data_IF_310265580600
#
_entry.id   IF_310265580600
#
_cell.length_a   1.000
_cell.length_b   1.000
_cell.length_c   1.000
_cell.angle_alpha   90.00
_cell.angle_beta   90.00
_cell.angle_gamma   90.00
#
_symmetry.space_group_name_H-M   'P 1'
#
loop_
_entity.id
_entity.type
_entity.pdbx_description
1 polymer ?
#
# COMPACT_ATOMS: atom_id res chain seq x y z
N UNK A 1 5.94 4.76 25.01
CA UNK A 1 6.82 4.27 24.57
C UNK A 1 6.44 3.41 22.99
N UNK A 2 6.07 2.16 23.29
CA UNK A 2 5.41 1.63 22.86
C UNK A 2 4.90 1.53 21.19
N UNK A 3 3.90 2.50 21.29
CA UNK A 3 3.11 3.04 20.15
C UNK A 3 4.15 3.91 18.97
N UNK A 4 5.05 5.01 19.59
CA UNK A 4 6.54 5.17 18.21
C UNK A 4 7.19 4.12 17.77
N UNK A 5 7.65 2.90 18.75
CA UNK A 5 8.16 1.98 18.49
C UNK A 5 7.41 1.03 17.31
N UNK A 6 6.34 1.04 17.05
CA UNK A 6 5.26 0.39 16.52
C UNK A 6 4.91 1.12 15.26
N UNK A 7 5.11 2.31 15.19
CA UNK A 7 4.83 3.61 14.02
C UNK A 7 6.33 2.96 13.26
N UNK A 8 7.41 2.99 13.85
CA UNK A 8 8.91 2.99 13.40
C UNK A 8 9.13 1.69 12.77
N UNK A 9 8.32 0.52 14.05
CA UNK A 9 8.71 -0.55 12.97
C UNK A 9 7.71 -1.02 11.75
N UNK A 10 6.63 -0.44 11.97
CA UNK A 10 5.52 -0.33 10.79
C UNK A 10 6.44 0.10 9.46
N UNK A 11 6.34 1.05 9.77
CA UNK A 11 7.07 2.20 8.67
C UNK A 11 8.63 1.63 8.04
N UNK A 12 9.69 1.13 8.84
CA UNK A 12 10.65 0.13 8.52
C UNK A 12 10.14 -0.72 7.38
N UNK A 13 9.42 -2.01 8.00
CA UNK A 13 8.64 -2.93 7.57
C UNK A 13 8.25 -2.81 6.27
N UNK A 14 6.93 -1.76 6.04
CA UNK A 14 6.49 -1.79 4.95
C UNK A 14 7.32 -1.02 4.14
N UNK A 15 8.61 0.15 4.22
CA UNK A 15 9.34 0.58 3.14
C UNK A 15 10.69 -0.73 2.40
N UNK A 16 10.81 -1.11 3.45
CA UNK A 16 11.91 -2.62 2.89
C UNK A 16 11.50 -3.81 2.80
N UNK A 17 11.17 -4.12 4.14
CA UNK A 17 11.26 -5.80 4.42
C UNK A 17 9.81 -6.80 4.03
N UNK A 18 8.93 -6.24 3.93
CA UNK A 18 7.81 -6.39 3.67
C UNK A 18 6.73 -5.75 2.58
N UNK A 19 8.03 -5.29 1.84
CA UNK A 19 7.92 -4.28 0.97
C UNK A 19 6.25 -4.47 -0.81
N UNK A 20 5.52 -4.32 -0.95
CA UNK A 20 4.68 -4.53 -1.70
C UNK A 20 4.80 -4.85 -2.91
N UNK A 21 5.52 -4.52 -3.96
CA UNK A 21 6.34 -5.11 -4.83
C UNK A 21 6.61 -6.14 -4.75
N UNK A 22 7.93 -6.13 -3.94
CA UNK A 22 9.02 -7.26 -4.32
C UNK A 22 8.90 -8.22 -3.05
N UNK A 23 8.16 -8.14 -2.29
CA UNK A 23 7.65 -9.20 -1.56
C UNK A 23 6.66 -9.91 -1.72
N UNK A 24 5.32 -9.31 -2.30
CA UNK A 24 3.97 -9.48 -2.06
C UNK A 24 3.51 -9.69 -3.61
N UNK A 25 4.50 -9.09 -4.55
CA UNK A 25 4.21 -9.21 -6.11
C UNK A 25 3.26 -8.26 -6.23
N UNK A 26 2.91 -7.17 -5.70
CA UNK A 26 1.82 -6.12 -6.21
C UNK A 26 2.36 -4.77 -6.66
N UNK A 27 1.74 -4.44 -7.67
CA UNK A 27 1.64 -3.39 -8.34
C UNK A 27 2.66 -3.23 -9.37
N UNK A 28 2.72 -4.35 -9.97
CA UNK A 28 3.36 -4.51 -11.19
C UNK A 28 3.63 -4.09 -12.42
N UNK A 29 2.23 -3.95 -12.65
CA UNK A 29 1.78 -3.48 -14.08
C UNK A 29 2.44 -1.75 -14.23
N UNK A 30 2.31 -0.85 -12.96
CA UNK A 30 2.89 0.41 -13.71
C UNK A 30 4.43 0.06 -13.46
N UNK A 31 4.88 -0.78 -12.77
CA UNK A 31 6.53 -1.21 -12.87
C UNK A 31 7.22 -1.73 -13.97
N UNK A 32 6.27 -2.41 -14.88
CA UNK A 32 6.87 -2.58 -15.96
C UNK A 32 7.04 -1.98 -16.86
N UNK A 33 5.74 -1.43 -16.91
CA UNK A 33 5.01 0.10 -17.98
C UNK A 33 6.10 1.13 -17.86
N UNK A 34 5.94 1.57 -16.74
CA UNK A 34 6.56 2.71 -16.34
C UNK A 34 8.64 3.07 -16.22
N UNK A 35 9.11 1.30 -16.32
CA UNK A 35 10.47 1.91 -15.49
C UNK A 35 11.67 1.63 -16.74
N UNK A 36 11.32 2.20 -17.42
CA UNK A 36 12.46 2.67 -18.77
C UNK A 36 13.23 3.57 -18.57
N UNK A 37 12.55 4.62 -17.98
CA UNK A 37 13.70 6.01 -17.46
C UNK A 37 13.09 6.23 -16.15
N UNK A 38 14.03 6.12 -15.25
CA UNK A 38 14.64 6.73 -13.92
C UNK A 38 13.22 8.45 -13.56
N UNK A 39 13.49 9.46 -14.68
CA UNK A 39 12.74 10.66 -14.27
C UNK A 39 11.09 10.45 -14.13
N UNK A 40 10.97 9.24 -14.70
CA UNK A 40 9.64 8.55 -15.08
C UNK A 40 9.23 7.81 -14.18
N UNK A 41 9.83 6.87 -13.51
CA UNK A 41 9.76 6.08 -12.51
C UNK A 41 9.53 6.58 -11.36
N UNK A 42 10.36 8.07 -10.85
CA UNK A 42 10.20 8.59 -9.72
C UNK A 42 8.86 9.51 -9.92
N UNK A 43 9.19 10.21 -10.96
CA UNK A 43 7.30 10.87 -10.87
C UNK A 43 6.14 9.83 -10.45
N UNK A 44 6.29 8.96 -11.20
CA UNK A 44 5.23 7.74 -11.01
C UNK A 44 5.12 7.18 -9.10
N UNK A 45 6.17 6.60 -8.86
CA UNK A 45 6.47 6.61 -7.32
C UNK A 45 5.32 7.64 -6.67
N UNK A 46 6.16 9.00 -6.45
CA UNK A 46 5.75 10.39 -5.38
C UNK A 46 4.29 10.13 -6.25
N UNK A 47 3.75 10.26 -7.22
CA UNK A 47 2.14 10.07 -7.31
C UNK A 47 1.87 8.73 -6.68
N UNK A 48 2.20 7.70 -6.91
CA UNK A 48 1.21 6.86 -5.98
C UNK A 48 1.45 6.49 -4.39
N UNK A 49 2.69 7.05 -3.90
CA UNK A 49 3.03 7.40 -2.47
C UNK A 49 1.72 8.46 -2.12
N UNK A 50 1.31 9.50 -3.05
CA UNK A 50 0.22 10.38 -2.32
C UNK A 50 -0.94 10.14 -2.51
N UNK A 51 -1.45 9.34 -3.73
CA UNK A 51 -2.62 8.57 -4.03
C UNK A 51 -3.15 7.21 -2.50
N UNK A 52 -1.74 6.70 -2.28
CA UNK A 52 -2.06 5.26 -1.48
C UNK A 52 -2.37 6.00 -0.08
N UNK A 53 -1.41 7.62 -0.22
CA UNK A 53 -1.73 7.98 1.10
C UNK A 53 -3.06 8.83 1.16
N UNK A 54 -4.07 9.42 0.93
CA UNK A 54 -4.99 9.71 0.72
C UNK A 54 -6.19 8.37 0.82
N UNK A 55 -5.52 7.28 -0.34
CA UNK A 55 -6.98 6.62 -0.35
C UNK A 55 -6.50 5.51 1.39
N UNK A 56 -5.70 5.47 1.74
CA UNK A 56 -5.80 4.89 3.01
C UNK A 56 -6.02 5.84 4.29
N UNK A 57 -6.47 7.17 4.22
CA UNK A 57 -7.35 7.71 5.17
C UNK A 57 -8.89 7.87 5.11
N UNK A 58 -9.23 8.17 3.71
CA UNK A 58 -10.15 7.55 2.99
C UNK A 58 -10.83 5.78 3.06
N UNK A 59 -10.27 5.00 3.40
CA UNK A 59 -10.62 3.32 3.50
C UNK A 59 -10.71 2.89 5.01
N UNK A 60 -9.74 3.91 5.69
CA UNK A 60 -9.67 3.73 7.21
C UNK A 60 -10.92 4.14 7.56
N UNK A 61 -11.17 5.54 7.32
CA UNK A 61 -12.53 5.90 7.64
C UNK A 61 -13.68 5.59 7.05
N UNK A 62 -13.46 4.70 5.96
CA UNK A 62 -15.13 3.80 5.26
C UNK A 62 -15.16 2.41 6.44
N UNK A 63 -14.39 2.09 6.71
CA UNK A 63 -14.27 0.95 7.15
C UNK A 63 -14.20 1.37 8.85
N UNK A 64 -13.99 2.02 9.46
CA UNK A 64 -14.58 2.45 10.86
C UNK A 64 -16.14 2.88 11.04
N UNK A 65 -16.68 3.70 9.88
CA UNK A 65 -17.88 4.10 9.83
C UNK A 65 -19.08 3.39 9.40
N UNK A 66 -18.51 2.88 8.16
CA UNK A 66 -19.28 1.96 7.35
C UNK A 66 -19.46 0.23 7.08
N UNK A 67 -18.14 0.04 7.14
CA UNK A 67 -17.57 -1.66 7.09
C UNK A 67 -18.07 -2.47 8.42
N UNK A 68 -17.07 -2.19 9.88
CA UNK A 68 -17.54 -2.46 10.89
C UNK A 68 -18.73 -3.04 11.90
N UNK A 69 -18.76 -4.31 11.61
CA UNK A 69 -19.62 -5.18 12.78
C UNK A 69 -20.52 -3.67 13.64
N UNK A 70 -21.56 -3.55 13.45
CA UNK A 70 -22.43 -2.08 14.06
C UNK A 70 -22.05 -0.91 14.35
N UNK A 71 -21.29 -0.62 12.84
CA UNK A 71 -20.61 0.87 12.62
C UNK A 71 -22.18 1.78 12.68
N UNK A 72 -21.59 2.60 13.29
CA UNK A 72 -22.78 4.17 13.61
C UNK A 72 -23.39 4.49 12.29
N UNK A 73 -23.11 4.06 11.47
CA UNK A 73 -23.55 4.75 10.17
C UNK A 73 -24.54 3.84 9.57
N UNK A 74 -24.22 2.54 9.59
CA UNK A 74 -25.31 1.23 9.34
C UNK A 74 -25.84 1.08 9.91
N UNK A 75 -25.71 1.41 11.63
CA UNK A 75 -26.63 1.28 12.89
C UNK A 75 -28.01 2.48 12.56
N UNK A 76 -27.42 3.82 12.32
CA UNK A 76 -28.29 4.87 12.11
C UNK A 76 -29.02 4.60 10.76
N UNK A 77 -28.87 3.76 9.25
CA UNK A 77 -29.28 3.81 8.10
C UNK A 77 -30.27 2.28 8.61
N UNK A 78 -30.10 1.38 9.22
CA UNK A 78 -30.83 0.93 9.62
C UNK A 78 -31.81 0.46 10.74
N UNK A 79 -31.37 1.90 11.25
CA UNK A 79 -32.54 1.63 12.38
C UNK A 79 -33.53 2.69 11.87
N UNK A 80 -33.45 3.14 10.47
CA UNK A 80 -34.76 3.59 9.53
C UNK A 80 -35.92 2.47 8.74
N UNK A 81 -35.27 1.23 8.69
CA UNK A 81 -35.56 0.23 8.18
C UNK A 81 -35.67 -1.30 8.93
N UNK A 82 -35.38 -1.89 10.15
CA UNK A 82 -34.84 -2.33 10.79
C UNK A 82 -34.59 -2.37 12.39
N UNK A 83 -35.67 -3.34 13.18
CA UNK A 83 -35.32 -3.26 14.46
C UNK A 83 -33.61 -3.03 15.11
N UNK A 84 -33.16 -2.48 16.04
CA UNK A 84 -32.22 -2.24 16.75
C UNK A 84 -31.61 -3.06 16.73
N UNK A 85 -31.77 -4.53 17.42
CA UNK A 85 -30.89 -5.64 17.70
C UNK A 85 -30.53 -6.49 16.28
N UNK A 86 -31.33 -6.58 15.70
CA UNK A 86 -30.54 -7.10 14.23
C UNK A 86 -29.80 -6.21 12.93
N UNK A 87 -29.84 -5.01 13.18
CA UNK A 87 -28.86 -4.13 12.58
C UNK A 87 -27.38 -4.06 13.19
N UNK A 88 -27.47 -4.54 14.37
CA UNK A 88 -25.42 -4.94 14.89
C UNK A 88 -25.01 -6.02 14.14
N UNK A 89 -25.86 -7.20 13.50
CA UNK A 89 -25.44 -8.45 13.07
C UNK A 89 -25.39 -8.49 11.40
N UNK A 90 -25.20 -7.17 11.07
CA UNK A 90 -24.70 -7.17 9.73
C UNK A 90 -23.29 -6.90 9.71
N UNK A 91 -22.94 -7.75 8.70
CA UNK A 91 -21.94 -7.57 8.23
C UNK A 91 -21.71 -7.19 6.80
N UNK A 92 -20.93 -5.62 6.63
CA UNK A 92 -20.75 -5.18 5.38
C UNK A 92 -19.91 -5.41 4.90
N UNK A 93 -18.67 -6.26 5.21
CA UNK A 93 -17.12 -6.52 4.77
C UNK A 93 -17.30 -7.65 3.77
N UNK A 94 -18.16 -8.21 3.03
CA UNK A 94 -18.29 -8.64 1.75
C UNK A 94 -18.19 -7.66 0.44
N UNK A 95 -18.53 -6.47 1.05
CA UNK A 95 -19.09 -5.00 -0.60
C UNK A 95 -17.19 -4.87 -0.19
N UNK A 96 -16.70 -4.90 0.89
CA UNK A 96 -15.28 -4.32 0.71
C UNK A 96 -14.21 -3.67 -0.23
N UNK A 97 -14.41 -4.53 -1.34
CA UNK A 97 -13.40 -4.42 -2.90
C UNK A 97 -14.36 -3.54 -3.48
N UNK A 98 -15.49 -3.49 -3.56
CA UNK A 98 -16.10 -2.75 -4.29
C UNK A 98 -15.92 -1.33 -3.82
N UNK A 99 -16.22 -1.08 -2.53
CA UNK A 99 -16.02 0.39 -1.98
C UNK A 99 -15.00 1.07 -1.88
N UNK A 100 -13.65 0.30 -1.66
CA UNK A 100 -12.01 0.73 -1.51
C UNK A 100 -11.91 1.00 -2.88
N UNK A 101 -12.55 0.30 -4.28
CA UNK A 101 -11.98 0.88 -5.64
C UNK A 101 -12.93 1.90 -5.75
N UNK A 102 -14.01 1.96 -5.73
CA UNK A 102 -14.76 3.29 -5.63
C UNK A 102 -14.06 4.66 -4.89
N UNK A 103 -13.42 4.18 -3.60
CA UNK A 103 -12.51 5.32 -3.03
C UNK A 103 -11.28 5.88 -3.43
N UNK A 104 -10.36 4.69 -3.84
CA UNK A 104 -9.71 5.03 -4.89
C UNK A 104 -9.86 5.59 -6.33
N UNK A 105 -10.58 5.20 -6.83
CA UNK A 105 -11.31 6.25 -8.12
C UNK A 105 -11.43 7.38 -7.68
N UNK A 106 -12.26 7.77 -6.90
CA UNK A 106 -12.38 8.82 -6.62
C UNK A 106 -11.37 10.08 -6.22
N UNK A 107 -10.36 9.09 -5.50
CA UNK A 107 -8.96 9.69 -5.00
C UNK A 107 -8.38 10.41 -6.25
N UNK A 108 -8.19 9.39 -6.93
CA UNK A 108 -7.15 9.13 -8.36
C UNK A 108 -7.99 10.58 -8.93
N UNK A 109 -8.95 10.29 -9.03
CA UNK A 109 -9.82 11.48 -10.12
C UNK A 109 -9.55 12.95 -9.44
N UNK A 110 -9.56 12.94 -7.66
CA UNK A 110 -8.96 14.23 -7.80
C UNK A 110 -7.75 14.67 -7.56
N UNK A 111 -6.54 13.53 -7.71
CA UNK A 111 -5.04 13.73 -8.12
C UNK A 111 -5.17 14.05 -9.51
N UNK A 112 -6.01 13.25 -10.32
CA UNK A 112 -5.67 13.81 -11.86
C UNK A 112 -5.94 15.47 -12.39
N UNK A 113 -7.13 15.96 -11.35
CA UNK A 113 -7.16 17.01 -11.97
C UNK A 113 -5.96 18.21 -11.23
N UNK A 114 -5.90 17.70 -10.15
CA UNK A 114 -4.37 18.73 -9.15
C UNK A 114 -3.37 18.59 -10.10
N UNK A 115 -3.16 17.36 -11.02
CA UNK A 115 -1.65 17.28 -12.16
C UNK A 115 -2.05 18.33 -12.96
N UNK A 116 -3.45 18.40 -13.22
CA UNK A 116 -3.30 19.08 -14.86
C UNK A 116 -3.58 20.57 -14.57
N UNK A 117 -3.54 20.84 -13.30
CA UNK A 117 -3.90 22.15 -12.90
C UNK A 117 -1.91 23.14 -12.62
N UNK A 118 -1.57 22.18 -11.67
CA UNK A 118 -0.27 22.67 -11.14
C UNK A 118 0.67 22.21 -11.83
N UNK A 119 1.16 20.94 -12.39
CA UNK A 119 2.00 20.36 -13.26
C UNK A 119 1.48 19.83 -15.18
N UNK A 120 1.39 20.71 -15.81
CA UNK A 120 0.99 20.50 -17.16
C UNK A 120 2.09 19.34 -17.80
N UNK A 121 3.19 20.19 -17.11
CA UNK A 121 4.75 19.50 -18.08
C UNK A 121 4.61 17.76 -17.53
N UNK A 122 4.27 17.45 -16.50
CA UNK A 122 4.11 16.02 -15.84
C UNK A 122 2.75 15.49 -16.52
N UNK A 123 1.76 16.02 -16.62
CA UNK A 123 0.23 15.32 -17.25
C UNK A 123 0.48 15.04 -18.83
N UNK A 124 1.93 16.08 -19.30
CA UNK A 124 1.46 15.73 -20.92
C UNK A 124 2.62 14.29 -20.90
N UNK A 125 3.57 13.75 -19.57
CA UNK A 125 4.03 12.72 -20.14
C UNK A 125 3.64 11.64 -19.12
N UNK A 126 2.86 12.08 -18.66
CA UNK A 126 2.51 10.53 -17.82
C UNK A 126 0.78 10.35 -18.03
N UNK A 127 0.44 11.44 -18.91
CA UNK A 127 -1.36 11.40 -19.02
C UNK A 127 -2.26 10.24 -19.22
N UNK A 128 -1.72 9.47 -20.04
CA UNK A 128 -1.78 7.70 -20.34
C UNK A 128 -1.74 6.98 -19.03
N UNK A 129 -0.87 6.79 -18.29
CA UNK A 129 -1.02 5.84 -16.90
C UNK A 129 -1.53 6.60 -15.72
N UNK A 130 -1.91 7.72 -15.81
CA UNK A 130 -3.21 7.69 -14.87
C UNK A 130 -4.36 6.81 -14.81
N UNK A 131 -5.00 6.11 -15.50
CA UNK A 131 -5.37 5.15 -15.00
C UNK A 131 -5.12 3.93 -15.22
N UNK A 132 -3.64 3.77 -14.88
CA UNK A 132 -3.07 2.82 -14.02
C UNK A 132 -2.98 3.08 -13.07
N UNK A 133 -2.72 3.87 -12.07
CA UNK A 133 -2.72 4.05 -10.68
C UNK A 133 -4.64 4.07 -9.84
N UNK A 134 -5.60 3.83 -10.89
CA UNK A 134 -6.95 3.30 -10.24
C UNK A 134 -7.10 1.90 -10.17
N UNK A 135 -6.42 0.70 -10.66
CA UNK A 135 -5.92 -0.31 -10.89
C UNK A 135 -4.80 -0.72 -10.50
N UNK A 136 -4.19 0.26 -9.34
CA UNK A 136 -2.67 -0.61 -9.05
C UNK A 136 -3.22 -1.06 -7.72
N UNK A 137 -2.83 -2.61 -7.54
CA UNK A 137 -3.07 -3.81 -6.80
C UNK A 137 -2.65 -3.12 -5.19
N UNK A 138 -1.38 -2.40 -5.47
CA UNK A 138 -0.69 -1.94 -4.51
C UNK A 138 -1.26 -1.13 -3.48
N UNK A 139 -1.80 0.36 -3.80
CA UNK A 139 -2.97 0.68 -3.38
C UNK A 139 -4.18 -0.05 -2.79
N UNK A 140 -4.70 -0.90 -3.75
CA UNK A 140 -6.01 -1.91 -3.43
C UNK A 140 -5.59 -2.61 -2.00
N UNK A 141 -4.07 -3.32 -2.14
CA UNK A 141 -3.62 -4.10 -1.47
C UNK A 141 -3.38 -3.53 -0.14
N UNK A 142 -2.71 -1.96 0.18
CA UNK A 142 -2.77 -1.29 1.49
C UNK A 142 -4.08 -0.84 2.36
N UNK A 143 -5.13 -0.52 1.47
CA UNK A 143 -6.28 -0.63 1.95
C UNK A 143 -7.06 -2.12 2.82
N UNK A 144 -6.68 -2.98 2.26
CA UNK A 144 -7.25 -4.57 2.36
C UNK A 144 -6.22 -4.41 3.71
N UNK A 145 -5.26 -4.25 3.51
CA UNK A 145 -3.77 -4.86 5.11
C UNK A 145 -4.46 -3.77 6.16
N UNK A 146 -4.55 -2.70 6.25
CA UNK A 146 -5.08 -1.53 6.93
C UNK A 146 -6.81 -1.91 7.41
N UNK A 147 -7.74 -2.72 6.53
CA UNK A 147 -8.83 -3.30 6.60
C UNK A 147 -8.56 -4.30 7.96
N UNK A 148 -7.83 -5.06 7.40
CA UNK A 148 -7.65 -7.00 8.27
C UNK A 148 -6.53 -6.77 9.84
N UNK A 149 -6.17 -5.37 9.70
CA UNK A 149 -5.74 -4.64 10.81
C UNK A 149 -6.69 -3.55 11.79
N UNK A 150 -7.95 -3.46 11.60
CA UNK A 150 -8.64 -2.77 12.16
C UNK A 150 -9.76 -3.78 12.36
N UNK A 151 -10.61 -4.56 11.62
CA UNK A 151 -11.89 -5.64 11.96
C UNK A 151 -11.04 -6.69 11.94
N UNK A 152 -9.96 -6.93 11.70
CA UNK A 152 -9.64 -9.26 11.65
C UNK A 152 -8.79 -9.19 13.15
N UNK A 153 -8.59 -8.24 13.94
CA UNK A 153 -8.23 -8.47 15.67
C UNK A 153 -8.87 -8.97 16.00
N UNK A 154 -8.98 -10.19 16.87
CA UNK A 154 -9.44 -10.91 18.10
C UNK A 154 -9.41 -9.74 19.03
N UNK A 155 -8.52 -8.63 19.20
CA UNK A 155 -9.05 -7.87 20.77
C UNK A 155 -8.84 -6.20 20.02
N UNK A 156 -10.08 -5.78 20.77
CA UNK A 156 -9.88 -4.54 19.93
C UNK A 156 -9.19 -3.37 20.44
N UNK A 157 -8.60 -3.65 21.83
CA UNK A 157 -7.21 -2.68 21.75
C UNK A 157 -6.05 -2.73 20.98
N UNK A 158 -6.14 -3.84 20.23
CA UNK A 158 -4.82 -4.12 19.14
C UNK A 158 -5.55 -3.44 17.46
N UNK A 159 -6.64 -3.05 17.49
CA UNK A 159 -6.69 -2.39 16.10
C UNK A 159 -6.15 -1.00 16.07
N UNK A 160 -5.59 -0.80 14.39
CA UNK A 160 -5.03 0.46 14.11
C UNK A 160 -5.66 1.56 14.09
N UNK A 161 -4.93 2.24 14.99
CA UNK A 161 -6.00 3.87 14.66
C UNK A 161 -5.27 4.41 12.97
N UNK A 162 -5.69 5.38 12.89
CA UNK A 162 -5.31 6.37 11.96
C UNK A 162 -3.78 6.17 11.50
N UNK A 163 -2.99 6.87 12.56
CA UNK A 163 -1.71 7.18 12.88
C UNK A 163 -0.64 5.47 12.30
N UNK A 164 -1.30 4.55 12.69
CA UNK A 164 -0.59 3.48 12.19
C UNK A 164 -1.09 3.29 11.28
N UNK A 165 -2.36 3.34 10.12
CA UNK A 165 -2.78 2.82 9.12
C UNK A 165 -1.98 4.03 8.06
N UNK A 166 -2.00 5.15 8.25
CA UNK A 166 -1.43 6.31 7.35
C UNK A 166 0.31 5.88 7.36
N UNK A 167 0.72 5.50 8.33
CA UNK A 167 2.35 5.02 8.61
C UNK A 167 2.27 4.28 7.48
N UNK A 168 1.78 3.19 7.65
CA UNK A 168 1.51 1.89 6.65
C UNK A 168 1.60 2.76 5.02
N UNK A 169 0.69 3.77 4.88
CA UNK A 169 0.27 3.66 3.97
C UNK A 169 1.78 4.34 3.33
N UNK A 170 2.29 5.52 3.61
CA UNK A 170 3.06 6.86 2.87
C UNK A 170 4.44 5.78 2.72
N UNK A 171 4.79 5.09 3.81
CA UNK A 171 6.47 4.30 3.53
C UNK A 171 5.92 3.00 3.09
N UNK A 172 4.29 2.32 2.74
CA UNK A 172 4.09 1.51 1.93
C UNK A 172 4.47 1.92 0.29
N UNK A 173 3.89 3.21 0.20
CA UNK A 173 4.26 3.96 -1.19
C UNK A 173 5.23 4.55 -1.31
N UNK A 174 6.36 4.72 -0.72
CA UNK A 174 7.71 5.06 -0.42
C UNK A 174 8.81 3.34 -0.68
N UNK A 175 8.27 2.30 -0.27
CA UNK A 175 8.67 1.32 -0.78
C UNK A 175 8.52 0.76 -2.12
N UNK A 176 7.25 1.62 -2.84
CA UNK A 176 7.32 1.26 -4.23
C UNK A 176 7.99 1.97 -4.94
N UNK A 177 7.98 3.28 -4.28
CA UNK A 177 9.10 4.37 -4.96
C UNK A 177 10.09 3.77 -5.38
N UNK A 178 11.15 3.12 -4.38
CA UNK A 178 12.07 2.86 -3.88
C UNK A 178 12.26 1.51 -4.94
N UNK A 179 11.32 1.22 -5.04
CA UNK A 179 11.48 -0.81 -6.08
C UNK A 179 11.80 0.22 -7.86
N UNK A 180 10.27 1.09 -8.24
CA UNK A 180 10.41 1.27 -9.57
C UNK A 180 11.87 1.94 -9.97
N UNK A 181 12.40 3.02 -8.82
CA UNK A 181 13.27 3.50 -9.68
C UNK A 181 14.88 2.70 -9.14
N UNK A 182 14.82 1.70 -8.32
CA UNK A 182 15.68 1.09 -8.47
C UNK A 182 15.66 -0.20 -9.87
N UNK A 183 14.51 -0.70 -10.40
CA UNK A 183 14.01 -1.07 -11.56
C UNK A 183 14.52 -0.74 -12.69
N UNK A 184 13.86 1.09 -12.54
CA UNK A 184 13.99 1.97 -13.64
C UNK A 184 15.92 1.92 -13.85
N UNK A 185 16.83 2.31 -12.52
CA UNK A 185 18.20 2.18 -12.81
C UNK A 185 18.79 1.47 -13.73
N UNK A 186 18.28 -0.35 -13.17
CA UNK A 186 18.27 -1.22 -13.65
C UNK A 186 18.35 -1.91 -15.30
N UNK A 187 17.40 -0.71 -15.36
CA UNK A 187 16.51 -1.05 -17.23
C UNK A 187 17.48 -0.22 -18.24
N UNK A 188 18.10 0.78 -17.28
CA UNK A 188 18.82 2.30 -18.03
C UNK A 188 20.01 1.52 -18.71
N UNK A 189 20.61 0.99 -17.35
CA UNK A 189 21.63 0.17 -17.79
C UNK A 189 21.91 -1.35 -18.33
N UNK A 190 20.53 -1.72 -18.36
CA UNK A 190 20.25 -3.16 -18.97
C UNK A 190 20.38 -2.85 -21.16
N UNK A 191 19.53 -1.56 -21.31
CA UNK A 191 19.90 -0.77 -22.91
C UNK A 191 20.90 -0.84 -23.29
N UNK A 192 21.94 -0.69 -22.75
CA UNK A 192 23.60 -0.66 -23.16
C UNK A 192 24.00 -1.80 -23.10
N UNK A 193 23.79 -2.73 -22.53
CA UNK A 193 24.35 -4.41 -22.67
C UNK A 193 23.97 -5.13 -23.83
N UNK A 194 24.52 -6.10 -24.27
CA UNK A 194 24.02 -7.39 -25.36
C UNK A 194 22.91 -7.54 -25.00
N UNK A 195 21.80 -7.54 -25.04
CA UNK A 195 20.77 -8.94 -24.99
C UNK A 195 20.57 -9.48 -26.22
N UNK A 196 20.25 -10.70 -25.85
CA UNK A 196 19.63 -11.57 -26.59
C UNK A 196 18.35 -11.24 -27.36
N UNK A 197 18.37 -11.10 -29.07
CA UNK A 197 17.03 -10.63 -29.29
C UNK A 197 15.51 -11.10 -28.63
N UNK A 198 15.19 -12.38 -28.44
CA UNK A 198 13.91 -12.73 -27.76
C UNK A 198 13.59 -12.25 -26.56
N UNK A 199 14.48 -11.56 -25.70
CA UNK A 199 14.95 -11.50 -23.95
C UNK A 199 15.01 -10.10 -24.04
N UNK A 200 14.47 -9.30 -25.06
CA UNK A 200 14.26 -7.67 -25.06
C UNK A 200 12.98 -7.05 -24.74
N UNK A 201 13.21 -6.23 -23.50
CA UNK A 201 11.93 -5.20 -23.27
C UNK A 201 10.70 -6.12 -22.08
N UNK A 202 10.02 -6.29 -22.21
CA UNK A 202 9.21 -6.92 -20.83
C UNK A 202 9.59 -8.40 -20.48
N UNK A 203 10.39 -9.13 -21.26
CA UNK A 203 10.97 -10.66 -20.71
C UNK A 203 12.30 -10.39 -19.93
N UNK A 204 12.88 -9.84 -20.59
CA UNK A 204 14.42 -9.43 -19.54
C UNK A 204 13.85 -8.55 -18.48
N UNK A 205 12.55 -7.90 -17.91
CA UNK A 205 12.60 -7.12 -17.04
C UNK A 205 11.38 -7.71 -15.98
N UNK A 206 10.99 -9.22 -16.43
CA UNK A 206 10.45 -10.19 -15.69
C UNK A 206 11.49 -10.82 -15.21
N UNK A 207 12.52 -11.20 -15.76
CA UNK A 207 13.57 -11.66 -14.78
C UNK A 207 14.35 -11.00 -13.94
N UNK A 208 14.85 -10.09 -14.22
CA UNK A 208 15.39 -8.69 -13.23
C UNK A 208 14.45 -8.45 -12.27
N UNK A 209 13.18 -8.21 -12.25
CA UNK A 209 12.42 -8.41 -11.09
C UNK A 209 12.12 -9.36 -10.02
N UNK A 210 12.27 -10.51 -11.08
CA UNK A 210 12.80 -12.11 -10.05
C UNK A 210 13.87 -12.12 -8.86
N UNK A 211 15.15 -11.84 -9.54
CA UNK A 211 16.12 -11.74 -9.16
C UNK A 211 16.15 -10.67 -7.99
N UNK A 212 15.56 -9.45 -8.41
CA UNK A 212 15.39 -8.17 -7.49
C UNK A 212 14.87 -9.06 -5.97
N UNK A 213 13.52 -9.65 -6.45
CA UNK A 213 12.32 -10.13 -5.74
C UNK A 213 13.21 -11.01 -4.88
N UNK A 214 14.24 -12.27 -5.43
CA UNK A 214 14.94 -12.98 -4.72
C UNK A 214 16.01 -12.04 -3.68
N UNK A 215 16.59 -11.23 -4.03
CA UNK A 215 17.73 -10.46 -3.45
C UNK A 215 16.49 -9.58 -1.56
N UNK A 216 15.56 -9.37 -2.09
CA UNK A 216 14.69 -8.09 -1.06
C UNK A 216 13.99 -9.32 0.02
N UNK A 217 13.69 -10.96 -0.70
CA UNK A 217 13.61 -11.92 0.25
C UNK A 217 14.77 -12.39 1.78
N UNK A 218 15.86 -11.59 1.43
CA UNK A 218 17.07 -11.72 2.26
C UNK A 218 16.37 -10.88 3.54
N UNK A 219 15.81 -9.73 3.53
CA UNK A 219 15.29 -8.91 4.35
C UNK A 219 14.14 -9.44 5.24
N UNK A 220 13.67 -10.82 5.00
CA UNK A 220 12.65 -11.12 5.94
C UNK A 220 13.21 -11.73 7.30
N UNK A 221 12.28 -11.86 8.05
CA UNK A 221 12.57 -11.81 9.49
C UNK A 221 13.96 -10.83 10.21
N UNK A 222 14.12 -9.86 10.04
CA UNK A 222 14.85 -8.43 9.66
C UNK A 222 13.46 -7.59 11.34
N UNK A 223 12.33 -7.58 10.74
CA UNK A 223 11.29 -7.27 11.37
C UNK A 223 11.38 -7.52 13.11
N UNK A 224 11.23 -9.33 13.15
CA UNK A 224 11.60 -9.79 14.57
C UNK A 224 12.60 -9.79 15.04
N UNK A 225 13.96 -9.20 14.73
CA UNK A 225 14.79 -9.05 15.23
C UNK A 225 14.81 -7.69 15.55
N UNK A 226 14.56 -7.00 14.42
CA UNK A 226 14.14 -5.23 15.47
C UNK A 226 12.99 -5.19 16.40
N UNK A 227 12.11 -5.89 16.10
CA UNK A 227 11.27 -5.84 17.60
C UNK A 227 11.65 -6.16 18.89
N UNK A 228 13.06 -7.25 19.00
CA UNK A 228 13.95 -7.78 19.99
C UNK A 228 14.65 -6.81 20.09
N UNK A 229 15.11 -5.91 19.59
CA UNK A 229 16.51 -5.32 20.12
C UNK A 229 15.06 -3.70 20.36
N UNK A 230 14.29 -3.64 20.08
CA UNK A 230 13.42 -2.62 20.51
C UNK A 230 12.75 -1.95 21.46
N UNK A 231 12.13 -3.23 22.12
CA UNK A 231 11.14 -3.69 23.15
C UNK A 231 12.29 -4.29 23.94
N UNK A 232 12.64 -3.38 24.92
CA UNK A 232 13.68 -3.66 26.28
C UNK A 232 13.06 -4.51 27.22
N UNK A 233 13.46 -6.08 27.14
CA UNK A 233 13.07 -6.99 27.99
C UNK A 233 12.12 -6.66 28.62
N UNK A 234 11.37 -7.32 29.10
CA UNK A 234 9.92 -7.43 29.64
C UNK A 234 9.51 -8.57 30.22
N UNK A 235 10.98 -9.89 29.46
CA UNK A 235 10.65 -11.17 29.76
C UNK A 235 11.74 -11.87 31.23
N UNK A 236 11.91 -10.88 31.83
CA UNK A 236 12.67 -11.44 33.44
C UNK A 236 12.03 -11.30 34.54
N UNK A 237 10.36 -10.86 34.60
CA UNK A 237 9.60 -10.88 36.06
C UNK A 237 8.26 -11.82 36.24
N UNK A 238 8.65 -13.02 35.36
CA UNK A 238 7.11 -13.93 35.26
C UNK A 238 7.17 -15.11 35.57
N UNK A 239 9.28 -15.21 36.05
CA UNK A 239 9.73 -16.69 36.32
C UNK A 239 10.66 -16.58 37.67
N UNK A 240 9.98 -15.86 38.59
CA UNK A 240 10.42 -15.75 39.85
C UNK A 240 9.16 -16.33 41.21
#
# INVERSE_FOLDING_TARGET
>A
MNYIIDILLIAISAALVNNFVLYYFVGICPFIGVSRRVDMAFGMGCAVTFVISIAAVLSWSITVFVLAPGAPVTTWAAGLFLPAKEAASIDLTILCYLVYIFAIASAVQFVEMYIRKFFPPLYKSFGVFLPLITTNCAILFACLTIMSNVVGVDNPADAWDLGRSLTLAVFGGVGFTIAIVIMAGIREELDLCDIPKPFKGPAITLIVAGILAMAFMGFTGVDSGLKKALTPTVQEEVQK
#
